data_IF_607287077470
#
_entry.id   IF_607287077470
#
_cell.length_a   1.000
_cell.length_b   1.000
_cell.length_c   1.000
_cell.angle_alpha   90.00
_cell.angle_beta   90.00
_cell.angle_gamma   90.00
#
_symmetry.space_group_name_H-M   'P 1'
#
loop_
_entity.id
_entity.type
_entity.pdbx_description
1 polymer ?
#
# COMPACT_ATOMS: atom_id res chain seq x y z
N UNK A 1 -23.99 -27.02 -62.26
CA UNK A 1 -25.45 -26.20 -61.74
C UNK A 1 -25.70 -26.96 -60.15
N UNK A 2 -25.82 -26.42 -59.46
CA UNK A 2 -26.51 -27.13 -58.20
C UNK A 2 -25.93 -28.45 -57.26
N UNK A 3 -24.94 -28.49 -56.30
CA UNK A 3 -25.69 -28.29 -54.84
C UNK A 3 -26.55 -29.76 -54.41
N UNK A 4 -25.84 -30.25 -53.28
CA UNK A 4 -26.15 -30.47 -51.82
C UNK A 4 -25.25 -31.43 -51.05
N UNK A 5 -24.19 -30.96 -50.29
CA UNK A 5 -23.75 -31.55 -49.25
C UNK A 5 -24.63 -32.36 -48.18
N UNK A 6 -24.63 -33.36 -47.65
CA UNK A 6 -24.95 -33.90 -46.72
C UNK A 6 -24.11 -35.11 -46.11
N UNK A 7 -23.82 -35.02 -45.28
CA UNK A 7 -22.49 -36.05 -44.42
C UNK A 7 -23.36 -36.84 -43.56
N UNK A 8 -22.92 -38.13 -43.40
CA UNK A 8 -23.69 -38.80 -42.54
C UNK A 8 -23.23 -38.97 -40.94
N UNK A 9 -23.60 -39.29 -40.31
CA UNK A 9 -23.15 -39.03 -38.95
C UNK A 9 -22.59 -40.88 -38.48
N UNK A 10 -21.25 -40.91 -37.86
CA UNK A 10 -20.93 -41.58 -37.11
C UNK A 10 -20.62 -41.14 -35.41
N UNK A 11 -21.21 -41.99 -34.64
CA UNK A 11 -21.42 -42.39 -33.23
C UNK A 11 -19.91 -42.80 -32.56
N UNK A 12 -19.66 -41.62 -31.65
CA UNK A 12 -18.54 -42.13 -30.85
C UNK A 12 -18.95 -42.22 -29.14
N UNK A 13 -18.49 -43.18 -28.85
CA UNK A 13 -19.00 -43.12 -27.10
C UNK A 13 -18.62 -42.57 -26.03
N UNK A 14 -19.43 -42.28 -25.05
CA UNK A 14 -18.98 -41.85 -23.74
C UNK A 14 -17.77 -42.86 -23.36
N UNK A 15 -16.44 -42.36 -22.56
CA UNK A 15 -15.62 -43.07 -21.68
C UNK A 15 -15.31 -42.03 -20.61
N UNK A 16 -15.77 -42.95 -19.36
CA UNK A 16 -16.16 -42.13 -18.15
C UNK A 16 -14.70 -42.04 -17.17
N UNK A 17 -14.38 -41.04 -16.74
CA UNK A 17 -14.17 -41.08 -15.20
C UNK A 17 -12.49 -41.08 -14.84
N UNK A 18 -11.71 -39.99 -15.66
CA UNK A 18 -10.48 -40.06 -14.80
C UNK A 18 -9.93 -38.73 -14.20
N UNK A 19 -9.87 -39.03 -12.65
CA UNK A 19 -9.38 -37.62 -11.27
C UNK A 19 -7.85 -37.46 -12.22
N UNK A 20 -7.80 -36.31 -12.93
CA UNK A 20 -6.55 -35.83 -12.58
C UNK A 20 -6.20 -34.98 -11.72
N UNK A 21 -5.29 -35.72 -10.70
CA UNK A 21 -4.41 -34.70 -9.48
C UNK A 21 -3.49 -33.67 -10.15
N UNK A 22 -4.23 -32.24 -9.95
CA UNK A 22 -2.80 -31.42 -10.23
C UNK A 22 -1.84 -31.30 -9.31
N UNK A 23 -0.51 -31.27 -9.28
CA UNK A 23 0.64 -31.32 -8.77
C UNK A 23 1.00 -29.74 -8.38
N UNK A 24 1.32 -29.75 -6.99
CA UNK A 24 1.50 -28.18 -6.18
C UNK A 24 2.91 -27.63 -7.04
N UNK A 25 2.86 -25.96 -7.53
CA UNK A 25 3.43 -25.11 -7.09
C UNK A 25 3.70 -24.38 -6.38
N UNK A 26 4.32 -23.92 -5.57
CA UNK A 26 4.68 -23.16 -4.65
C UNK A 26 6.11 -22.31 -5.22
N UNK A 27 5.31 -20.61 -4.83
CA UNK A 27 5.99 -19.42 -4.97
C UNK A 27 5.50 -18.08 -5.10
N UNK A 28 4.01 -17.83 -4.18
CA UNK A 28 3.93 -16.64 -3.88
C UNK A 28 3.74 -15.93 -2.46
N UNK A 29 3.77 -14.96 -1.97
CA UNK A 29 3.38 -14.41 -0.72
C UNK A 29 2.88 -15.47 0.16
N UNK A 30 3.17 -16.47 1.25
CA UNK A 30 2.37 -17.29 1.83
C UNK A 30 1.42 -16.90 2.15
N UNK A 31 0.35 -16.87 1.84
CA UNK A 31 -0.96 -16.72 2.66
C UNK A 31 -1.14 -17.63 3.72
N UNK A 32 -1.26 -17.04 5.01
CA UNK A 32 -0.96 -18.18 6.27
C UNK A 32 -2.96 -18.51 6.31
N UNK A 33 -2.36 -19.64 7.23
CA UNK A 33 -3.58 -20.16 7.75
C UNK A 33 -4.64 -19.64 8.72
N UNK A 34 -5.74 -19.06 8.33
CA UNK A 34 -6.83 -18.24 8.93
C UNK A 34 -6.64 -18.54 10.24
N UNK A 35 -7.03 -19.92 10.83
CA UNK A 35 -7.33 -20.18 11.79
C UNK A 35 -5.52 -20.38 12.76
N UNK A 36 -4.94 -20.13 12.31
CA UNK A 36 -3.49 -19.92 12.90
C UNK A 36 -3.86 -18.90 14.15
N UNK A 37 -2.91 -19.57 15.82
CA UNK A 37 -3.16 -18.66 16.91
C UNK A 37 -4.30 -18.84 17.54
N UNK A 38 -5.98 -19.31 16.60
CA UNK A 38 -7.27 -19.30 17.36
C UNK A 38 -7.79 -20.62 17.44
N UNK A 39 -6.88 -21.87 16.74
CA UNK A 39 -7.55 -23.01 17.53
C UNK A 39 -5.98 -24.05 18.56
N UNK A 40 -6.41 -24.91 19.49
CA UNK A 40 -5.33 -25.32 19.91
C UNK A 40 -4.20 -26.13 18.88
N UNK A 41 -4.79 -26.63 17.62
CA UNK A 41 -4.13 -27.45 16.91
C UNK A 41 -3.02 -26.92 16.10
N UNK A 42 -1.77 -27.13 15.47
CA UNK A 42 -1.02 -26.43 15.49
C UNK A 42 -0.97 -26.58 13.67
N UNK A 43 -0.58 -25.26 12.85
CA UNK A 43 -0.79 -25.04 11.56
C UNK A 43 0.18 -26.33 10.89
N UNK A 44 -0.36 -27.66 10.05
CA UNK A 44 0.48 -27.92 9.31
C UNK A 44 1.51 -27.60 8.44
N UNK A 45 2.83 -27.94 8.24
CA UNK A 45 3.86 -27.94 7.57
C UNK A 45 4.09 -27.15 6.16
N UNK A 46 3.75 -25.81 5.66
CA UNK A 46 3.53 -25.54 4.64
C UNK A 46 2.82 -24.23 4.25
N UNK A 47 2.72 -23.91 2.74
CA UNK A 47 1.23 -23.29 2.74
C UNK A 47 0.26 -23.75 2.59
N UNK A 48 -1.27 -23.28 3.43
CA UNK A 48 -2.43 -23.72 3.28
C UNK A 48 -2.78 -23.68 1.83
N UNK A 49 -3.36 -24.63 1.45
CA UNK A 49 -3.59 -25.06 0.34
C UNK A 49 -5.23 -24.98 0.41
N UNK A 50 -6.17 -24.97 0.95
CA UNK A 50 -7.91 -25.18 1.22
C UNK A 50 -8.27 -23.86 0.76
N UNK A 51 -8.77 -22.71 -0.17
CA UNK A 51 -9.63 -21.75 0.28
C UNK A 51 -10.91 -22.16 0.44
N UNK A 52 -11.44 -21.16 1.33
CA UNK A 52 -13.34 -20.75 1.48
C UNK A 52 -13.85 -20.79 -0.07
N UNK A 53 -14.37 -22.13 0.00
CA UNK A 53 -15.10 -22.32 -1.71
C UNK A 53 -16.27 -21.03 -1.46
N UNK A 54 -16.73 -20.53 -1.06
CA UNK A 54 -17.98 -19.02 -1.11
C UNK A 54 -17.16 -18.29 -1.49
N UNK A 55 -16.46 -17.48 -0.58
CA UNK A 55 -15.36 -16.02 -0.08
C UNK A 55 -14.54 -16.13 -1.28
N UNK A 56 -13.38 -17.37 -1.34
CA UNK A 56 -11.99 -17.64 -2.27
C UNK A 56 -10.98 -16.46 -1.38
N UNK A 57 -11.03 -16.10 -0.27
CA UNK A 57 -10.32 -14.79 0.40
C UNK A 57 -9.80 -15.68 1.81
N UNK A 58 -10.19 -16.87 2.06
CA UNK A 58 -9.02 -17.29 3.33
C UNK A 58 -8.87 -18.57 2.33
N UNK A 59 -7.46 -18.57 3.48
CA UNK A 59 -7.16 -20.32 3.29
C UNK A 59 -6.80 -20.77 4.15
N UNK A 60 -6.70 -22.03 4.46
CA UNK A 60 -6.48 -23.14 5.76
C UNK A 60 -5.99 -24.58 5.27
N UNK A 61 -4.76 -24.51 6.37
CA UNK A 61 -4.15 -25.77 6.29
C UNK A 61 -4.59 -27.15 6.15
N UNK A 62 -6.02 -27.40 6.84
CA UNK A 62 -6.73 -28.39 6.96
C UNK A 62 -8.47 -28.09 6.79
N UNK A 63 -9.40 -29.11 6.52
CA UNK A 63 -10.91 -29.25 6.89
C UNK A 63 -10.81 -28.90 8.63
N UNK A 64 -10.15 -29.36 9.56
CA UNK A 64 -10.36 -29.17 10.96
C UNK A 64 -10.01 -27.56 11.20
N UNK A 65 -9.44 -26.75 10.78
CA UNK A 65 -9.04 -25.19 10.73
C UNK A 65 -10.01 -24.66 9.95
N UNK A 66 -10.80 -24.68 8.86
CA UNK A 66 -11.71 -24.41 7.94
C UNK A 66 -13.06 -24.24 9.45
N UNK A 67 -13.63 -25.80 9.88
CA UNK A 67 -14.48 -25.93 10.78
C UNK A 67 -14.81 -25.21 11.80
N UNK A 68 -13.27 -24.70 12.49
CA UNK A 68 -13.19 -24.13 13.90
C UNK A 68 -12.96 -22.44 13.60
N UNK A 69 -12.98 -22.52 12.23
CA UNK A 69 -12.35 -21.18 12.08
C UNK A 69 -14.02 -20.28 11.15
N UNK A 70 -15.14 -21.26 11.12
CA UNK A 70 -16.46 -20.64 10.86
C UNK A 70 -17.11 -19.62 11.24
N UNK A 71 -16.88 -20.14 13.22
CA UNK A 71 -17.64 -19.09 13.85
C UNK A 71 -17.59 -17.58 13.99
N UNK A 72 -15.57 -17.54 13.40
CA UNK A 72 -15.34 -15.83 13.16
C UNK A 72 -15.90 -15.89 11.67
N UNK A 73 -15.12 -16.62 11.41
CA UNK A 73 -15.26 -16.05 9.22
C UNK A 73 -16.79 -16.18 9.01
N UNK A 74 -17.87 -17.00 9.21
CA UNK A 74 -19.00 -16.78 8.62
C UNK A 74 -19.93 -15.38 8.62
N UNK A 75 -19.54 -14.50 9.64
CA UNK A 75 -20.16 -13.06 9.36
C UNK A 75 -19.55 -12.33 8.41
N UNK A 76 -18.17 -12.26 8.00
CA UNK A 76 -17.43 -11.80 6.78
C UNK A 76 -17.56 -12.42 5.59
N UNK A 77 -17.85 -13.49 5.62
CA UNK A 77 -17.61 -14.57 4.28
C UNK A 77 -18.78 -13.93 3.10
N UNK A 78 -19.59 -13.07 3.08
CA UNK A 78 -20.17 -13.17 2.07
C UNK A 78 -19.54 -11.53 1.94
N UNK A 79 -19.06 -10.65 2.90
CA UNK A 79 -18.69 -9.37 2.38
C UNK A 79 -17.35 -9.55 1.53
N UNK A 80 -16.93 -10.41 2.17
CA UNK A 80 -15.27 -11.03 1.34
C UNK A 80 -15.15 -11.63 -0.16
N UNK A 81 -16.55 -12.67 0.06
CA UNK A 81 -16.83 -13.10 -1.40
C UNK A 81 -17.22 -11.31 -2.86
N UNK A 82 -17.84 -10.44 -1.89
CA UNK A 82 -18.22 -9.01 -2.79
C UNK A 82 -16.14 -8.44 -3.38
N UNK A 83 -15.81 -8.41 -2.40
CA UNK A 83 -14.27 -8.20 -2.78
C UNK A 83 -13.66 -8.47 -3.65
N UNK A 84 -13.50 -10.23 -3.48
CA UNK A 84 -13.12 -11.17 -4.46
C UNK A 84 -13.49 -10.85 -5.80
N UNK A 85 -14.98 -10.63 -5.81
CA UNK A 85 -15.76 -10.19 -7.24
C UNK A 85 -14.80 -9.24 -8.17
N UNK A 86 -14.20 -8.00 -7.25
CA UNK A 86 -13.45 -6.98 -7.95
C UNK A 86 -12.29 -7.18 -7.78
N UNK A 87 -11.67 -8.75 -7.65
CA UNK A 87 -10.06 -8.83 -7.46
C UNK A 87 -9.34 -8.53 -9.04
N UNK A 88 -9.99 -9.11 -9.75
CA UNK A 88 -8.97 -8.74 -11.21
C UNK A 88 -9.19 -7.53 -11.61
N UNK A 89 -9.94 -6.78 -11.57
CA UNK A 89 -10.12 -5.02 -11.39
C UNK A 89 -9.37 -4.60 -10.74
N UNK A 90 -9.20 -4.88 -9.55
CA UNK A 90 -7.92 -3.97 -8.62
C UNK A 90 -6.80 -4.50 -8.75
N UNK A 91 -6.75 -5.71 -9.70
CA UNK A 91 -4.91 -5.72 -10.33
C UNK A 91 -4.95 -5.46 -12.02
N UNK A 92 -5.79 -4.81 -12.23
CA UNK A 92 -5.64 -4.44 -13.67
C UNK A 92 -4.84 -2.91 -13.80
N UNK A 93 -3.40 -3.15 -13.86
CA UNK A 93 -2.49 -1.66 -13.08
C UNK A 93 -1.59 -1.27 -14.89
N UNK A 94 -1.40 -0.41 -14.97
CA UNK A 94 -1.11 0.36 -16.29
C UNK A 94 0.55 -0.43 -16.47
N UNK A 95 0.55 -0.52 -15.62
CA UNK A 95 2.07 -1.09 -15.27
C UNK A 95 3.08 -1.67 -16.20
N UNK A 96 4.47 -1.66 -16.99
CA UNK A 96 4.68 -2.63 -17.79
C UNK A 96 5.86 -3.74 -16.62
N UNK A 97 6.03 -3.16 -15.51
CA UNK A 97 6.62 -4.07 -14.87
C UNK A 97 5.24 -5.26 -14.15
N UNK A 98 4.39 -4.88 -14.26
CA UNK A 98 3.13 -5.61 -13.43
C UNK A 98 2.33 -6.91 -14.44
N UNK A 99 2.79 -6.71 -15.85
CA UNK A 99 2.15 -7.56 -16.80
C UNK A 99 3.47 -8.91 -16.77
N UNK A 100 4.63 -8.63 -16.34
CA UNK A 100 5.72 -9.36 -15.75
C UNK A 100 4.90 -10.67 -14.97
N UNK A 101 4.10 -9.73 -14.01
CA UNK A 101 3.48 -11.05 -12.95
C UNK A 101 2.45 -11.42 -13.49
N UNK A 102 1.38 -11.18 -14.71
CA UNK A 102 -0.16 -11.41 -14.97
C UNK A 102 -0.32 -12.36 -16.15
N UNK A 103 0.80 -12.56 -16.78
CA UNK A 103 1.23 -13.14 -18.18
C UNK A 103 2.05 -14.63 -18.34
N UNK A 104 2.22 -15.46 -17.81
CA UNK A 104 2.92 -17.15 -17.73
C UNK A 104 3.37 -17.43 -16.66
N UNK A 105 1.95 -18.20 -15.67
CA UNK A 105 2.39 -18.72 -14.71
C UNK A 105 2.70 -20.28 -14.28
N UNK A 106 3.21 -20.13 -16.03
CA UNK A 106 3.92 -21.90 -16.20
C UNK A 106 5.35 -21.73 -16.53
N UNK A 107 6.03 -20.88 -16.97
CA UNK A 107 7.60 -21.73 -17.21
C UNK A 107 8.34 -20.44 -17.04
N UNK A 108 8.59 -19.74 -15.63
CA UNK A 108 9.87 -18.86 -15.66
C UNK A 108 9.45 -18.13 -14.25
N UNK A 109 10.70 -17.91 -13.01
CA UNK A 109 10.60 -17.42 -11.85
C UNK A 109 9.86 -16.03 -11.81
N UNK A 110 8.75 -16.16 -11.03
CA UNK A 110 7.94 -14.79 -10.84
C UNK A 110 9.10 -14.24 -10.21
N UNK A 111 9.49 -13.30 -10.47
CA UNK A 111 11.09 -12.13 -10.56
C UNK A 111 9.93 -12.09 -8.68
N UNK A 112 10.99 -12.51 -7.98
CA UNK A 112 10.94 -11.84 -6.11
C UNK A 112 10.98 -10.67 -6.22
N UNK A 113 10.47 -9.63 -5.56
CA UNK A 113 10.68 -8.22 -5.02
C UNK A 113 12.16 -7.69 -5.09
N UNK A 114 12.38 -8.54 -4.81
CA UNK A 114 14.04 -8.81 -4.63
C UNK A 114 15.19 -8.59 -6.39
N UNK A 115 14.61 -9.65 -7.03
CA UNK A 115 14.84 -9.86 -8.16
C UNK A 115 14.75 -8.48 -8.97
N UNK A 116 13.26 -8.44 -9.03
CA UNK A 116 12.88 -6.84 -9.85
C UNK A 116 13.72 -5.96 -9.78
N UNK A 117 14.09 -5.43 -8.14
CA UNK A 117 15.03 -4.34 -7.84
C UNK A 117 16.07 -4.09 -8.23
N UNK A 118 16.50 -5.93 -8.06
CA UNK A 118 18.00 -5.94 -8.66
C UNK A 118 18.36 -5.80 -10.09
N UNK A 119 16.96 -6.13 -11.03
CA UNK A 119 17.35 -6.01 -12.53
C UNK A 119 17.05 -4.45 -12.54
N UNK A 120 16.46 -3.35 -11.97
CA UNK A 120 15.94 -2.23 -12.16
C UNK A 120 17.86 -1.48 -11.47
N UNK A 121 18.46 -1.72 -11.11
CA UNK A 121 19.63 -1.65 -10.18
C UNK A 121 19.37 -0.84 -9.14
N UNK A 122 17.48 -0.97 -8.16
CA UNK A 122 17.53 -0.37 -7.35
C UNK A 122 17.67 -1.35 -5.65
N UNK A 123 17.86 -2.28 -5.88
CA UNK A 123 18.29 -2.97 -4.68
C UNK A 123 18.63 -2.65 -3.26
N UNK A 124 18.76 -2.57 -2.85
CA UNK A 124 19.04 -2.24 -1.54
C UNK A 124 19.74 -0.80 -1.39
N UNK A 125 19.02 0.25 -2.31
CA UNK A 125 19.18 1.58 -2.18
C UNK A 125 18.31 2.71 -1.85
N UNK A 126 18.63 3.38 -1.40
CA UNK A 126 17.90 4.70 -0.89
C UNK A 126 16.57 4.57 -0.38
N UNK A 127 15.55 5.01 -0.59
CA UNK A 127 14.18 4.74 -0.51
C UNK A 127 13.27 3.13 -0.88
N UNK A 128 13.85 2.28 -1.48
CA UNK A 128 13.82 1.03 -1.96
C UNK A 128 14.58 0.29 -1.03
N UNK A 129 15.54 0.25 -0.18
CA UNK A 129 16.15 -0.73 0.53
C UNK A 129 15.32 -1.55 1.84
N UNK A 130 14.41 -0.76 1.68
CA UNK A 130 12.85 -1.50 2.71
C UNK A 130 11.96 -1.94 2.18
N UNK A 131 11.70 -1.95 0.81
CA UNK A 131 11.35 -2.97 0.02
C UNK A 131 11.02 -4.64 -0.07
N UNK A 132 12.53 -4.61 -0.06
CA UNK A 132 12.94 -6.59 0.23
C UNK A 132 13.78 -6.89 1.73
N UNK A 133 13.24 -8.00 2.59
CA UNK A 133 14.57 -8.41 3.72
C UNK A 133 15.27 -9.01 3.16
N UNK A 134 15.89 -9.28 2.21
CA UNK A 134 16.95 -9.81 1.47
C UNK A 134 18.07 -9.63 1.83
N UNK A 135 18.30 -7.83 2.66
CA UNK A 135 19.86 -7.39 3.50
C UNK A 135 19.58 -6.67 4.35
N UNK A 136 18.55 -7.86 5.55
CA UNK A 136 18.79 -7.74 6.65
C UNK A 136 20.03 -8.24 7.65
N UNK A 137 21.26 -7.62 7.97
CA UNK A 137 21.25 -7.05 9.29
C UNK A 137 21.69 -6.16 10.14
N UNK A 138 21.09 -5.93 11.07
CA UNK A 138 21.02 -4.84 11.96
C UNK A 138 20.64 -3.09 11.04
N UNK A 139 19.09 -2.76 11.51
CA UNK A 139 18.75 -2.06 11.67
C UNK A 139 19.85 -0.63 12.54
N UNK A 140 21.32 0.19 12.05
CA UNK A 140 22.04 0.32 12.40
C UNK A 140 21.47 1.69 12.95
N UNK A 141 21.46 1.59 14.26
CA UNK A 141 21.16 2.59 15.19
C UNK A 141 21.01 4.28 15.10
N UNK A 142 21.44 4.79 13.14
CA UNK A 142 21.61 6.08 12.92
C UNK A 142 20.17 6.16 12.37
N UNK A 143 19.48 6.55 13.00
CA UNK A 143 17.95 6.72 12.14
C UNK A 143 18.34 8.35 12.15
N UNK A 144 19.21 9.07 12.07
CA UNK A 144 19.22 10.34 12.02
C UNK A 144 19.33 11.22 10.44
N UNK A 145 19.48 10.41 9.67
CA UNK A 145 19.32 10.44 8.03
C UNK A 145 18.21 9.93 7.23
N UNK A 146 16.96 10.69 7.01
CA UNK A 146 15.91 10.24 6.15
C UNK A 146 16.97 9.88 4.78
N UNK A 147 16.55 8.81 4.25
CA UNK A 147 16.64 8.45 2.87
C UNK A 147 16.28 9.51 2.19
N UNK A 148 16.55 10.17 1.68
CA UNK A 148 15.40 10.98 0.11
C UNK A 148 16.18 11.18 -1.27
N UNK A 149 17.04 9.79 -1.37
CA UNK A 149 16.87 10.04 -2.91
C UNK A 149 16.30 8.40 -3.18
N UNK A 150 15.85 8.95 -4.32
CA UNK A 150 14.69 7.75 -5.62
C UNK A 150 15.60 7.17 -6.34
N UNK A 151 17.09 7.12 -6.01
CA UNK A 151 17.92 6.62 -7.55
C UNK A 151 17.53 6.30 -8.36
N UNK A 152 16.98 7.04 -9.17
CA UNK A 152 16.17 6.83 -10.35
C UNK A 152 16.38 7.96 -11.22
N UNK A 153 16.69 7.93 -12.28
CA UNK A 153 16.62 9.73 -13.27
C UNK A 153 15.47 10.44 -13.20
N UNK A 154 15.63 11.48 -13.36
CA UNK A 154 14.76 12.79 -13.16
C UNK A 154 13.40 12.43 -13.92
N UNK A 155 13.83 12.00 -15.10
CA UNK A 155 12.81 11.21 -15.94
C UNK A 155 11.64 9.93 -15.52
N UNK A 156 11.80 9.37 -14.52
CA UNK A 156 11.30 8.36 -13.99
C UNK A 156 11.08 8.59 -12.23
N UNK A 157 11.32 9.83 -12.05
CA UNK A 157 10.59 10.19 -10.39
C UNK A 157 9.98 11.70 -10.20
N UNK A 158 9.25 11.54 -9.24
CA UNK A 158 8.62 12.68 -9.23
C UNK A 158 9.70 13.72 -8.15
N UNK A 159 10.55 13.89 -8.78
CA UNK A 159 11.80 14.92 -7.58
C UNK A 159 11.57 16.46 -8.31
N UNK A 160 10.78 17.36 -8.56
CA UNK A 160 10.76 18.33 -9.05
C UNK A 160 8.90 18.79 -9.12
N UNK A 161 8.52 20.03 -8.92
CA UNK A 161 7.07 20.56 -9.23
C UNK A 161 6.67 19.88 -9.91
N UNK A 162 5.51 19.26 -10.12
CA UNK A 162 4.16 19.49 -11.19
C UNK A 162 3.85 20.90 -12.63
N UNK A 163 4.53 19.96 -13.39
CA UNK A 163 3.85 20.87 -14.75
C UNK A 163 2.93 21.88 -14.88
N UNK A 164 1.87 21.23 -13.90
CA UNK A 164 0.35 21.50 -14.53
C UNK A 164 -0.14 21.02 -12.71
N UNK A 165 -0.89 22.25 -11.88
CA UNK A 165 -1.53 22.44 -10.95
C UNK A 165 -2.62 21.13 -11.13
N UNK A 166 -2.60 20.33 -10.34
CA UNK A 166 -3.94 19.48 -9.96
C UNK A 166 -4.70 20.26 -10.07
N UNK A 167 -6.30 19.77 -12.15
CA UNK A 167 -7.21 20.50 -12.07
C UNK A 167 -8.26 19.32 -11.95
N UNK A 168 -7.93 18.33 -11.71
CA UNK A 168 -8.91 16.92 -11.65
C UNK A 168 -8.39 16.39 -10.49
N UNK A 169 -9.76 15.50 -9.62
CA UNK A 169 -9.38 14.28 -9.52
C UNK A 169 -8.59 13.15 -9.76
N UNK A 170 -7.38 12.96 -8.92
CA UNK A 170 -6.56 11.70 -9.82
C UNK A 170 -7.45 10.22 -8.67
N UNK A 171 -8.15 9.57 -9.87
CA UNK A 171 -8.98 8.31 -9.80
C UNK A 171 -8.12 7.22 -10.04
N UNK A 172 -7.38 7.37 -10.94
CA UNK A 172 -6.16 6.26 -11.19
C UNK A 172 -4.85 6.80 -11.00
N UNK A 173 -3.91 5.11 -10.85
CA UNK A 173 -2.51 5.16 -10.96
C UNK A 173 -2.55 5.65 -12.75
N UNK A 174 -3.25 5.48 -13.51
CA UNK A 174 -2.78 5.71 -14.94
C UNK A 174 -3.09 7.57 -14.51
N UNK A 175 -3.78 8.06 -14.26
CA UNK A 175 -4.33 9.86 -14.22
C UNK A 175 -3.28 10.32 -13.61
N UNK A 176 -2.70 9.57 -12.40
CA UNK A 176 -1.38 10.21 -11.43
C UNK A 176 -0.17 10.14 -12.23
N UNK A 177 0.05 8.74 -13.55
CA UNK A 177 1.53 8.80 -14.18
C UNK A 177 1.18 9.84 -15.57
N UNK A 178 -0.03 10.18 -15.88
CA UNK A 178 0.04 11.08 -16.81
C UNK A 178 0.13 12.04 -16.20
N UNK A 179 -0.42 13.05 -15.34
CA UNK A 179 -0.06 14.25 -14.68
C UNK A 179 1.13 14.40 -14.40
N UNK A 180 2.35 13.43 -13.78
CA UNK A 180 3.31 13.51 -13.19
C UNK A 180 4.15 13.18 -14.62
N UNK A 181 3.91 12.99 -15.80
CA UNK A 181 4.69 12.74 -17.13
C UNK A 181 5.66 11.79 -17.02
N UNK A 182 5.05 10.43 -15.70
CA UNK A 182 6.38 9.48 -15.95
C UNK A 182 5.58 8.68 -16.91
N UNK A 183 6.41 7.66 -17.12
CA UNK A 183 6.55 6.47 -17.97
C UNK A 183 5.48 5.24 -17.27
N UNK A 184 5.34 4.72 -17.69
CA UNK A 184 4.43 3.60 -16.86
C UNK A 184 5.28 1.91 -16.68
N UNK A 185 6.27 2.35 -17.16
CA UNK A 185 7.79 1.46 -16.60
C UNK A 185 8.31 1.98 -15.50
N UNK A 186 8.47 2.90 -15.30
CA UNK A 186 8.94 4.00 -13.53
C UNK A 186 7.97 3.16 -12.64
N UNK A 187 9.14 2.72 -11.69
CA UNK A 187 8.52 1.63 -10.50
C UNK A 187 8.01 2.56 -9.29
N UNK A 188 7.93 4.03 -9.27
CA UNK A 188 7.36 4.89 -8.20
C UNK A 188 6.30 4.30 -7.69
N UNK A 189 5.79 3.90 -8.43
CA UNK A 189 3.96 3.71 -7.36
C UNK A 189 4.07 2.38 -6.53
N UNK A 190 5.15 1.85 -6.18
CA UNK A 190 5.58 0.74 -4.70
C UNK A 190 5.83 1.38 -3.81
N UNK A 191 6.49 3.01 -4.00
CA UNK A 191 7.00 4.03 -3.35
C UNK A 191 5.57 4.85 -2.42
N UNK A 192 4.99 5.06 -3.68
CA UNK A 192 3.88 6.14 -3.90
C UNK A 192 2.22 5.92 -3.26
N UNK A 193 2.38 4.52 -3.48
CA UNK A 193 0.99 3.89 -2.67
C UNK A 193 0.47 4.46 -1.28
N UNK A 194 1.53 4.56 -0.59
CA UNK A 194 1.21 5.32 0.33
C UNK A 194 0.52 6.96 0.23
N UNK A 195 1.69 7.96 0.01
CA UNK A 195 0.73 9.13 0.11
C UNK A 195 -0.70 8.83 -1.25
N UNK A 196 -0.33 8.61 -1.84
CA UNK A 196 -1.55 8.54 -3.04
C UNK A 196 -2.79 7.68 -2.19
N UNK A 197 -2.83 6.87 -1.58
CA UNK A 197 -3.67 6.21 -0.82
C UNK A 197 -4.07 7.34 -0.05
N UNK A 198 -3.79 8.19 0.58
CA UNK A 198 -4.03 9.26 1.77
C UNK A 198 -4.88 10.15 0.80
N UNK A 199 -4.23 10.60 -0.07
CA UNK A 199 -4.67 11.83 -1.14
C UNK A 199 -6.10 10.92 -1.50
N UNK A 200 -6.22 9.65 -2.01
CA UNK A 200 -7.48 8.93 -2.35
C UNK A 200 -8.49 8.86 -1.25
N UNK A 201 -8.08 8.67 -0.29
CA UNK A 201 -9.24 8.68 0.72
C UNK A 201 -9.64 10.21 1.08
N UNK A 202 -9.14 11.11 1.10
CA UNK A 202 -9.26 12.32 1.54
C UNK A 202 -10.47 12.62 0.21
N UNK A 203 -10.01 12.51 -0.99
CA UNK A 203 -10.97 12.68 -2.07
C UNK A 203 -12.25 11.95 -2.24
N UNK A 204 -12.41 10.71 -1.58
CA UNK A 204 -13.70 9.72 -1.56
C UNK A 204 -14.58 10.40 -0.15
N UNK A 205 -13.96 11.24 0.86
CA UNK A 205 -14.68 11.97 2.08
C UNK A 205 -15.05 13.58 1.69
N UNK A 206 -14.04 14.41 0.79
CA UNK A 206 -14.58 15.73 0.32
C UNK A 206 -14.80 15.83 -0.72
N UNK A 207 -14.82 14.85 -1.88
CA UNK A 207 -14.91 14.86 -2.94
C UNK A 207 -16.43 16.00 -3.18
N UNK A 208 -17.58 15.74 -1.99
CA UNK A 208 -18.88 17.18 -2.22
C UNK A 208 -18.91 17.97 -1.38
N UNK A 209 -17.29 18.54 -0.72
CA UNK A 209 -16.97 19.81 0.67
C UNK A 209 -16.04 20.44 -0.79
N UNK A 210 -16.08 21.96 -0.87
CA UNK A 210 -15.12 22.56 -1.64
C UNK A 210 -14.17 23.08 -0.39
N UNK A 211 -13.14 22.40 -0.84
CA UNK A 211 -12.03 22.86 0.36
C UNK A 211 -11.42 23.87 -0.84
N UNK A 212 -11.76 25.37 -0.32
CA UNK A 212 -11.63 26.14 -1.15
C UNK A 212 -10.28 26.82 -0.16
N UNK A 213 -9.05 26.61 -1.13
CA UNK A 213 -7.51 27.51 -0.98
C UNK A 213 -7.46 28.21 1.24
N UNK A 214 -5.97 27.25 1.14
CA UNK A 214 -5.65 27.76 2.54
C UNK A 214 -5.90 27.72 3.73
N UNK A 215 -6.30 26.26 3.67
CA UNK A 215 -6.84 25.76 5.03
C UNK A 215 -5.70 24.78 5.53
N UNK A 216 -5.51 24.93 6.81
CA UNK A 216 -4.46 23.57 7.52
C UNK A 216 -5.40 22.37 7.77
N UNK A 217 -4.70 21.23 7.11
CA UNK A 217 -5.69 19.81 7.41
C UNK A 217 -4.56 18.75 8.12
N UNK A 218 -5.43 18.53 9.15
CA UNK A 218 -4.76 17.87 10.39
C UNK A 218 -5.50 16.17 9.78
N UNK A 219 -4.41 15.44 9.91
CA UNK A 219 -4.67 13.69 9.80
C UNK A 219 -3.77 13.21 10.64
N UNK A 220 -4.51 12.17 11.49
CA UNK A 220 -4.37 11.17 12.10
C UNK A 220 -3.71 9.87 11.21
N UNK A 221 -2.64 9.13 10.89
CA UNK A 221 -2.17 8.08 10.33
C UNK A 221 -1.57 6.90 11.61
N UNK A 222 -2.28 6.03 11.10
CA UNK A 222 -2.66 4.64 12.87
C UNK A 222 -1.83 3.36 12.18
N UNK A 223 -1.21 3.15 12.97
CA UNK A 223 -0.33 1.89 12.78
C UNK A 223 0.66 1.87 11.67
N UNK A 224 1.43 2.97 11.65
CA UNK A 224 2.49 2.71 10.28
C UNK A 224 3.44 1.98 10.86
N UNK A 225 3.69 1.19 9.95
CA UNK A 225 4.93 -0.07 9.98
C UNK A 225 6.28 0.57 8.88
N UNK A 226 6.34 0.13 7.68
CA UNK A 226 7.08 0.26 6.73
C UNK A 226 7.05 1.46 6.61
N UNK A 227 5.86 2.60 6.52
CA UNK A 227 6.00 3.99 6.30
C UNK A 227 6.95 4.59 7.06
N UNK A 228 7.61 4.38 8.22
CA UNK A 228 8.08 5.25 8.68
C UNK A 228 9.67 4.89 8.18
N UNK A 229 9.91 3.87 7.54
CA UNK A 229 11.23 4.19 6.94
C UNK A 229 11.23 4.69 5.63
N UNK A 230 10.15 5.51 5.32
CA UNK A 230 10.11 5.74 3.86
C UNK A 230 9.27 7.09 3.86
N UNK A 231 9.39 7.61 5.16
CA UNK A 231 8.84 9.41 5.35
C UNK A 231 8.97 10.28 4.59
N UNK A 232 9.81 10.37 3.42
CA UNK A 232 10.12 11.29 2.38
C UNK A 232 9.38 11.29 1.66
N UNK A 233 9.02 9.84 1.11
CA UNK A 233 7.89 9.83 0.29
C UNK A 233 6.60 10.72 -0.11
N UNK A 234 6.23 10.46 1.39
CA UNK A 234 5.00 11.92 1.55
C UNK A 234 5.41 13.51 1.39
N UNK A 235 6.70 13.71 1.05
CA UNK A 235 6.98 14.68 0.54
C UNK A 235 6.36 15.05 -0.91
N UNK A 236 5.37 14.23 -1.54
CA UNK A 236 4.76 13.67 -2.82
C UNK A 236 3.30 14.84 -2.88
N UNK A 237 2.75 14.73 -0.99
CA UNK A 237 1.75 15.47 -0.90
C UNK A 237 1.73 16.95 -0.41
N UNK A 238 2.78 17.61 -1.03
CA UNK A 238 3.24 18.84 -1.87
C UNK A 238 2.74 19.21 -3.07
N UNK A 239 2.97 18.49 -3.77
CA UNK A 239 1.85 17.97 -4.96
C UNK A 239 0.70 17.86 -5.16
N UNK A 240 -0.01 17.02 -4.08
CA UNK A 240 -1.39 16.34 -4.25
C UNK A 240 -2.48 17.63 -3.65
N UNK A 241 -1.85 18.22 -2.44
CA UNK A 241 -2.43 19.28 -1.85
C UNK A 241 -2.39 20.71 -1.82
N UNK A 242 -2.35 21.24 -3.36
CA UNK A 242 -1.51 22.90 -3.29
C UNK A 242 -2.02 23.48 -2.68
N UNK A 243 -1.65 24.84 -1.99
CA UNK A 243 -2.13 25.68 -1.09
C UNK A 243 -2.76 25.65 -0.01
N UNK A 244 -2.23 23.96 0.73
CA UNK A 244 -2.72 23.13 1.88
C UNK A 244 -1.35 22.95 3.02
N UNK A 245 -1.75 23.48 4.08
CA UNK A 245 -0.67 22.91 5.42
C UNK A 245 -1.35 21.70 5.78
N UNK A 246 -0.60 20.85 5.15
CA UNK A 246 -0.77 19.10 6.14
C UNK A 246 0.40 19.41 7.06
N UNK A 247 -0.21 18.49 8.22
CA UNK A 247 -0.22 18.27 9.09
C UNK A 247 -0.77 16.54 9.24
N UNK A 248 0.20 15.64 9.33
CA UNK A 248 0.05 14.54 9.80
C UNK A 248 0.88 13.67 10.98
N UNK A 249 0.01 13.43 11.86
CA UNK A 249 0.50 12.46 12.80
C UNK A 249 -0.02 11.47 13.03
N UNK A 250 1.33 10.18 12.87
CA UNK A 250 1.67 8.55 12.43
C UNK A 250 1.49 8.49 14.17
N UNK A 251 0.39 7.89 14.10
CA UNK A 251 0.47 7.12 15.73
C UNK A 251 0.31 5.47 15.36
N UNK A 252 1.53 5.42 16.09
CA UNK A 252 0.82 3.55 15.98
C UNK A 252 2.08 3.11 17.61
N UNK A 253 2.23 1.52 17.80
CA UNK A 253 2.94 1.17 18.75
C UNK A 253 4.59 0.83 18.27
N UNK A 254 4.47 0.80 16.60
CA UNK A 254 5.76 0.12 15.98
C UNK A 254 6.67 1.45 15.84
N UNK A 255 6.31 2.92 15.90
CA UNK A 255 6.91 4.07 16.13
C UNK A 255 8.20 3.95 17.08
N UNK A 256 9.46 3.98 16.66
CA UNK A 256 10.79 3.59 17.89
C UNK A 256 10.65 4.89 18.77
N UNK A 257 11.10 4.32 19.84
CA UNK A 257 10.90 5.31 21.67
C UNK A 257 11.55 6.66 21.32
N UNK A 258 12.79 6.44 20.56
CA UNK A 258 13.82 7.65 20.60
C UNK A 258 13.09 8.38 19.79
N UNK A 259 12.42 8.40 18.83
CA UNK A 259 11.28 9.28 17.63
C UNK A 259 10.12 10.07 18.59
N UNK A 260 9.61 9.38 19.60
CA UNK A 260 8.37 9.39 20.13
C UNK A 260 8.67 11.31 20.30
N UNK A 261 7.16 11.69 19.30
CA UNK A 261 7.09 13.57 19.78
C UNK A 261 8.32 14.35 18.50
N UNK A 262 8.71 13.55 17.60
CA UNK A 262 9.89 13.83 16.77
C UNK A 262 8.50 14.50 16.03
N UNK A 263 9.10 15.96 15.55
CA UNK A 263 8.44 16.60 14.40
C UNK A 263 9.46 16.72 13.59
N UNK A 264 9.03 16.44 11.90
CA UNK A 264 9.67 16.97 10.79
C UNK A 264 8.87 17.32 9.69
N UNK A 265 9.66 18.57 9.13
CA UNK A 265 9.04 19.21 7.92
C UNK A 265 9.74 18.71 6.38
N UNK A 266 8.94 18.57 5.39
CA UNK A 266 8.92 18.18 4.18
C UNK A 266 8.87 19.64 3.33
N UNK A 267 9.66 20.15 3.19
CA UNK A 267 9.90 21.16 2.29
C UNK A 267 10.21 20.66 0.84
N UNK A 268 10.53 20.06 0.17
CA UNK A 268 10.87 19.29 -1.10
C UNK A 268 10.83 17.67 -1.35
N UNK A 269 10.92 17.86 -2.52
CA UNK A 269 10.61 16.11 -3.18
C UNK A 269 11.97 15.18 -2.41
N UNK A 270 11.62 14.01 -2.96
CA UNK A 270 13.28 13.54 -2.91
C UNK A 270 13.91 13.30 -4.46
N UNK A 271 15.09 13.39 -3.92
CA UNK A 271 15.63 13.85 -5.46
C UNK A 271 16.34 12.30 -6.28
N UNK A 272 16.44 12.72 -7.05
CA UNK A 272 17.03 11.91 -8.37
C UNK A 272 18.40 11.71 -8.18
N UNK A 273 18.73 10.86 -9.17
CA UNK A 273 20.05 10.35 -9.42
C UNK A 273 21.07 11.67 -10.11
N UNK A 274 20.17 12.30 -10.95
CA UNK A 274 20.98 12.68 -11.71
C UNK A 274 22.21 13.83 -11.29
N UNK A 275 22.95 14.32 -11.75
CA UNK A 275 24.05 15.58 -12.01
C UNK A 275 23.50 16.66 -12.35
N UNK A 276 23.13 17.96 -11.64
CA UNK A 276 22.74 18.81 -12.12
C UNK A 276 21.09 19.18 -12.21
N UNK A 277 20.76 18.01 -12.01
CA UNK A 277 18.96 18.14 -11.45
C UNK A 277 18.76 19.26 -10.71
N UNK A 278 17.71 20.11 -10.39
CA UNK A 278 17.68 21.17 -9.85
C UNK A 278 16.98 20.91 -8.63
N UNK A 279 16.41 19.75 -8.23
CA UNK A 279 16.15 18.87 -7.24
C UNK A 279 17.24 18.72 -6.28
N UNK A 280 18.52 18.47 -6.35
CA UNK A 280 19.88 18.63 -5.09
C UNK A 280 19.91 19.98 -5.02
N UNK A 281 19.60 20.73 -5.66
CA UNK A 281 19.95 22.16 -5.25
C UNK A 281 19.13 22.54 -3.91
N UNK A 282 17.82 22.25 -4.06
CA UNK A 282 16.89 22.11 -2.80
C UNK A 282 16.29 21.38 -1.59
N UNK A 283 17.86 20.36 -1.84
CA UNK A 283 17.97 19.34 -0.60
C UNK A 283 18.61 20.53 0.68
N UNK A 284 18.98 21.36 0.49
CA UNK A 284 19.47 22.18 1.85
C UNK A 284 18.38 23.16 2.44
N UNK A 285 17.45 22.09 2.43
CA UNK A 285 16.10 23.23 3.43
C UNK A 285 16.21 23.13 5.00
N UNK A 286 17.10 22.44 5.43
CA UNK A 286 17.49 22.40 6.68
C UNK A 286 17.98 23.62 7.60
N UNK A 287 18.29 24.70 6.92
CA UNK A 287 18.67 26.03 6.90
C UNK A 287 17.59 27.12 6.37
N UNK A 288 17.70 26.89 5.89
CA UNK A 288 16.78 28.32 4.87
C UNK A 288 14.83 28.44 5.31
N UNK A 289 15.26 29.49 6.47
CA UNK A 289 14.00 30.17 6.77
C UNK A 289 13.14 29.96 5.50
N UNK A 290 11.57 29.88 5.64
CA UNK A 290 10.62 30.06 5.64
C UNK A 290 10.30 30.83 4.02
N UNK A 291 10.53 29.96 3.05
CA UNK A 291 10.18 30.21 1.91
C UNK A 291 8.81 30.70 2.06
N UNK A 292 7.96 31.09 1.05
CA UNK A 292 7.13 31.53 1.06
C UNK A 292 6.23 31.03 0.58
N UNK A 293 6.49 29.25 0.31
CA UNK A 293 5.39 28.51 -0.07
C UNK A 293 4.08 28.01 0.85
N UNK A 294 2.72 28.50 0.17
CA UNK A 294 1.72 28.46 1.45
C UNK A 294 1.47 26.92 1.60
N UNK A 295 2.29 25.89 0.91
CA UNK A 295 1.92 24.21 1.13
C UNK A 295 3.70 24.15 2.33
N UNK A 296 3.06 23.20 3.26
CA UNK A 296 4.02 22.18 3.44
C UNK A 296 3.79 21.23 4.00
N UNK A 297 4.43 20.06 4.38
CA UNK A 297 4.33 18.82 5.07
C UNK A 297 4.56 18.81 6.30
N UNK A 298 4.16 19.15 7.27
CA UNK A 298 4.67 18.12 8.74
C UNK A 298 4.06 17.10 9.28
N UNK A 299 5.21 16.21 9.46
CA UNK A 299 5.01 14.61 9.87
C UNK A 299 5.24 14.69 11.55
N UNK A 300 4.36 14.30 12.38
CA UNK A 300 4.70 14.11 13.59
C UNK A 300 4.45 12.70 13.91
N UNK A 301 5.40 12.42 15.04
CA UNK A 301 5.50 10.58 15.16
C UNK A 301 5.25 10.56 16.30
N UNK A 302 3.73 9.49 17.26
CA UNK A 302 3.30 9.15 18.19
C UNK A 302 3.92 7.81 18.42
N UNK A 303 4.44 7.48 19.11
CA UNK A 303 4.45 5.66 20.03
C UNK A 303 3.16 5.53 21.22
N UNK A 304 2.66 4.70 20.76
CA UNK A 304 1.80 4.22 21.63
C UNK A 304 0.42 3.49 20.43
N UNK A 305 -0.82 3.13 21.64
CA UNK A 305 -1.82 2.88 20.64
C UNK A 305 -2.96 4.58 20.76
N UNK A 306 -3.78 4.47 19.64
CA UNK A 306 -4.63 5.73 19.44
C UNK A 306 -5.57 6.37 20.77
N UNK A 307 -5.79 5.20 21.41
CA UNK A 307 -6.95 5.30 22.42
C UNK A 307 -5.92 5.83 23.62
N UNK A 308 -4.76 5.39 23.92
CA UNK A 308 -3.33 5.83 25.25
C UNK A 308 -3.51 7.14 24.56
N UNK A 309 -3.16 7.74 23.36
CA UNK A 309 -3.21 9.22 23.31
C UNK A 309 -3.94 9.83 22.82
N UNK A 310 -5.12 9.55 23.07
CA UNK A 310 -6.17 10.42 22.73
C UNK A 310 -6.76 11.28 23.44
N UNK A 311 -6.04 11.15 24.81
CA UNK A 311 -6.00 12.57 25.60
C UNK A 311 -4.74 13.91 25.20
N UNK A 312 -4.03 13.49 25.25
CA UNK A 312 -2.85 14.20 24.65
C UNK A 312 -2.79 14.69 23.11
N UNK A 313 -3.79 14.21 22.35
CA UNK A 313 -4.14 14.15 20.80
C UNK A 313 -5.22 14.85 20.48
N UNK A 314 -6.18 15.25 21.21
CA UNK A 314 -7.51 16.26 21.63
C UNK A 314 -6.87 17.98 21.29
N UNK A 315 -5.67 18.22 21.78
CA UNK A 315 -5.55 19.78 20.84
C UNK A 315 -5.63 20.25 19.85
N UNK A 316 -6.01 19.32 18.92
CA UNK A 316 -6.74 19.96 17.92
C UNK A 316 -7.32 18.36 17.24
N UNK A 317 -8.50 18.51 16.90
CA UNK A 317 -9.86 17.54 16.06
C UNK A 317 -8.84 17.28 14.59
N UNK A 318 -8.57 16.17 14.59
CA UNK A 318 -8.23 16.19 13.01
C UNK A 318 -10.02 15.98 12.26
N UNK A 319 -9.44 16.25 10.90
CA UNK A 319 -10.33 16.04 9.83
C UNK A 319 -10.42 14.85 9.36
N UNK A 320 -9.04 14.27 8.62
CA UNK A 320 -9.13 12.77 8.59
C UNK A 320 -8.53 11.83 9.28
N UNK A 321 -9.43 10.46 9.68
CA UNK A 321 -8.19 9.12 10.50
C UNK A 321 -8.05 8.26 9.61
N UNK A 322 -7.22 7.79 9.38
CA UNK A 322 -7.00 7.28 8.25
C UNK A 322 -6.13 5.36 9.22
N UNK A 323 -6.28 4.42 9.36
CA UNK A 323 -5.67 2.42 9.85
C UNK A 323 -5.11 1.89 8.66
N UNK A 324 -4.96 2.41 7.79
CA UNK A 324 -4.17 1.05 6.80
C UNK A 324 -3.45 -0.09 7.05
N UNK A 325 -2.69 0.07 8.12
CA UNK A 325 -2.12 -1.36 8.76
C UNK A 325 -2.56 -1.72 10.23
N UNK A 326 -3.13 -0.47 10.91
CA UNK A 326 -3.59 -0.27 12.49
C UNK A 326 -4.46 -1.69 12.66
N UNK A 327 -4.16 -3.18 11.71
CA UNK A 327 -5.18 -3.89 12.15
C UNK A 327 -6.77 -3.53 13.53
N UNK A 328 -7.22 -2.36 13.00
CA UNK A 328 -8.03 -1.67 14.54
C UNK A 328 -8.89 -2.75 14.69
N UNK A 329 -9.53 -3.80 14.02
CA UNK A 329 -10.65 -5.09 14.01
C UNK A 329 -10.10 -6.49 14.09
N UNK A 330 -8.71 -6.02 14.39
CA UNK A 330 -7.84 -7.74 13.73
C UNK A 330 -7.36 -7.87 15.44
N UNK A 331 -6.97 -6.97 15.83
CA UNK A 331 -6.22 -6.83 17.08
C UNK A 331 -6.67 -6.21 18.25
N UNK A 332 -7.14 -6.77 19.44
CA UNK A 332 -7.81 -6.29 20.70
C UNK A 332 -7.40 -5.31 21.12
N UNK A 333 -6.10 -4.85 21.35
CA UNK A 333 -5.78 -3.73 21.37
C UNK A 333 -6.17 -2.54 20.85
N UNK A 334 -6.88 -2.49 19.93
CA UNK A 334 -7.71 -1.51 19.05
C UNK A 334 -9.28 -1.44 19.34
N UNK A 335 -9.36 -2.28 19.77
CA UNK A 335 -11.09 -2.28 20.04
C UNK A 335 -11.46 -0.99 20.91
N UNK A 336 -10.63 -0.39 21.91
CA UNK A 336 -11.13 1.17 22.59
C UNK A 336 -11.30 2.29 21.63
N UNK A 337 -10.17 1.68 20.13
CA UNK A 337 -10.56 2.98 19.56
C UNK A 337 -11.39 3.03 18.71
N UNK A 338 -11.97 2.00 18.54
CA UNK A 338 -13.47 1.88 17.81
C UNK A 338 -14.25 2.23 18.78
N UNK A 339 -14.37 1.84 20.03
CA UNK A 339 -16.16 1.65 20.77
C UNK A 339 -15.96 3.56 20.94
N UNK A 340 -14.36 4.33 21.27
CA UNK A 340 -14.59 5.48 21.31
C UNK A 340 -15.46 6.42 20.39
N UNK A 341 -15.54 6.29 18.93
CA UNK A 341 -15.96 7.28 17.88
C UNK A 341 -17.21 6.11 17.64
N UNK A 342 -18.04 5.04 18.08
CA UNK A 342 -19.24 4.78 18.19
C UNK A 342 -20.17 5.89 19.42
N UNK A 343 -19.64 6.07 20.23
CA UNK A 343 -19.93 6.72 21.87
C UNK A 343 -19.95 8.46 21.44
N UNK A 344 -19.17 8.83 20.61
CA UNK A 344 -18.57 10.61 20.33
C UNK A 344 -19.52 10.74 19.13
N UNK A 345 -20.17 9.64 18.42
CA UNK A 345 -21.44 10.37 17.00
C UNK A 345 -22.49 9.18 17.00
N UNK A 346 -23.10 9.92 18.07
CA UNK A 346 -25.10 9.35 18.38
C UNK A 346 -25.40 10.30 19.26
#
# INVERSE_FOLDING_TARGET
LQRRCGSPAVRLRIGDGGRRKTRRGRGGRKMECAARGRVPTRCVHGPPTRRCARCGAVAYCSLSHQISHWTNHKGECARLAQQMIRADILNDFPFTFSKESNFQVELADSKTRCSFLSSEGLHQKGLWKFECCCGSSAVSSDGSRLNNEWNLPSALCPCRDPRNPISTCLSSWKDYYLWRFLPFHSPVALLLHWPLTLYHCFQLIYSHTSVQGGGKLHIHYLGPDRELLELTVFGELLALFPGVQLHIEFIGPAVPEFRDGERMSLCSYACCSEDGCGCKASSDCSLRGASNSSSSVTIQLRKGFYHDRYSDTLKVSPQLIIAPNAGVAAYSSWLPTIVYRTWSGV
#
